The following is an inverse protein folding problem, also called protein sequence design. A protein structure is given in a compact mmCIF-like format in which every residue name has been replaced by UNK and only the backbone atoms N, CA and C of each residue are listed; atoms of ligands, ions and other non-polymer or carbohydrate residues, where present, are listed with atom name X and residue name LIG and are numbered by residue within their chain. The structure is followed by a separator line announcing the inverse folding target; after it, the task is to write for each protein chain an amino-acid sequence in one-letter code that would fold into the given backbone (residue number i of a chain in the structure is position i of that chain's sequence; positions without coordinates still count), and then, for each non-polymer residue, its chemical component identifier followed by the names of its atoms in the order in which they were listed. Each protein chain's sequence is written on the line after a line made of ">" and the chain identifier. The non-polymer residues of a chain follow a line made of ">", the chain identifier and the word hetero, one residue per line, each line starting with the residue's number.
data_IF_738977758526
#
_entry.id   IF_738977758526
#
_cell.length_a   1.000
_cell.length_b   1.000
_cell.length_c   1.000
_cell.angle_alpha   90.00
_cell.angle_beta   90.00
_cell.angle_gamma   90.00
#
_symmetry.space_group_name_H-M   'P 1'
#
loop_
_entity.id
_entity.type
_entity.pdbx_description
1 polymer ?
#
# COMPACT_ATOMS: atom_id res chain seq x y z
N UNK A 1 -1.78 15.16 28.55
CA UNK A 1 -1.16 15.46 27.30
C UNK A 1 -1.93 14.76 26.36
N UNK A 2 -2.19 14.06 26.52
CA UNK A 2 -3.51 12.92 25.86
C UNK A 2 -4.65 13.81 25.56
N UNK A 3 -5.18 14.05 26.72
CA UNK A 3 -6.74 15.31 26.46
C UNK A 3 -6.48 16.30 26.23
N UNK A 4 -5.30 16.93 25.25
CA UNK A 4 -5.48 17.74 24.72
C UNK A 4 -5.60 17.40 22.87
N UNK A 5 -4.98 16.08 22.56
CA UNK A 5 -4.89 15.74 21.34
C UNK A 5 -6.32 14.51 21.38
N UNK A 6 -6.62 14.38 22.28
CA UNK A 6 -8.33 14.10 21.83
C UNK A 6 -9.17 15.30 21.50
N UNK A 7 -8.91 16.34 22.34
CA UNK A 7 -9.86 17.55 21.95
C UNK A 7 -9.45 17.63 20.63
N UNK A 8 -8.59 18.00 20.62
CA UNK A 8 -8.10 18.53 18.95
C UNK A 8 -9.12 17.29 17.91
N UNK A 9 -8.41 16.03 17.90
CA UNK A 9 -9.26 15.00 16.99
C UNK A 9 -10.66 15.69 16.58
N UNK A 10 -11.49 15.86 17.57
CA UNK A 10 -12.68 15.83 18.16
C UNK A 10 -13.05 17.44 17.34
N UNK A 11 -12.14 18.14 17.33
CA UNK A 11 -12.70 19.56 16.76
C UNK A 11 -12.07 19.39 15.26
N UNK A 12 -11.52 18.77 14.62
CA UNK A 12 -11.36 18.48 13.86
C UNK A 12 -12.45 17.76 12.74
N UNK A 13 -13.15 16.74 13.50
CA UNK A 13 -14.07 15.85 12.92
C UNK A 13 -15.76 16.52 12.53
N UNK A 14 -15.10 17.87 14.02
CA UNK A 14 -16.81 18.15 14.33
C UNK A 14 -17.50 19.23 13.19
N UNK A 15 -16.59 20.06 12.26
CA UNK A 15 -17.14 21.03 11.62
C UNK A 15 -18.19 20.59 10.17
N UNK A 16 -19.42 20.52 10.66
CA UNK A 16 -20.17 20.87 9.66
C UNK A 16 -20.31 22.14 8.89
N UNK A 17 -19.66 22.65 7.43
CA UNK A 17 -20.07 23.94 7.21
C UNK A 17 -19.77 23.92 5.49
N UNK A 18 -20.64 23.85 4.73
CA UNK A 18 -20.71 24.30 3.23
C UNK A 18 -20.86 25.88 3.49
N UNK A 19 -19.86 26.40 2.62
CA UNK A 19 -20.11 28.05 2.62
C UNK A 19 -18.71 28.51 1.53
N UNK A 20 -19.68 29.40 0.45
CA UNK A 20 -18.46 30.15 -0.60
C UNK A 20 -17.79 31.57 0.06
N UNK A 21 -16.71 31.80 -1.12
CA UNK A 21 -16.20 33.03 -1.13
C UNK A 21 -15.62 34.08 -0.11
N UNK A 22 -14.53 34.95 -0.11
CA UNK A 22 -13.85 35.48 -0.86
C UNK A 22 -12.47 35.91 -0.72
N UNK A 23 -11.72 35.76 -1.72
CA UNK A 23 -9.90 36.65 -1.52
C UNK A 23 -9.46 37.16 -0.86
N UNK A 24 -8.56 37.28 -0.25
CA UNK A 24 -7.52 38.85 -0.51
C UNK A 24 -6.23 37.84 -0.32
N UNK A 25 -5.30 38.63 -1.21
CA UNK A 25 -3.53 39.08 -0.98
C UNK A 25 -3.12 40.22 -0.80
N UNK A 26 -1.86 40.44 -0.43
CA UNK A 26 -0.97 40.24 -0.92
C UNK A 26 0.58 40.35 0.08
N UNK A 27 1.04 39.72 0.04
CA UNK A 27 2.98 40.51 -0.19
C UNK A 27 3.54 39.08 -0.11
N UNK A 28 4.42 38.91 -0.69
CA UNK A 28 5.78 39.45 -1.54
C UNK A 28 6.85 39.56 -0.11
N UNK A 29 7.57 37.72 -0.57
CA UNK A 29 9.18 38.06 0.05
C UNK A 29 9.95 37.29 -0.33
N UNK A 30 10.93 37.74 -1.37
CA UNK A 30 12.18 37.21 -2.46
C UNK A 30 12.83 36.47 -1.55
N UNK A 31 13.73 35.81 -2.39
CA UNK A 31 14.82 34.34 -1.72
C UNK A 31 15.57 34.86 -1.41
N UNK A 32 16.24 34.09 -0.61
CA UNK A 32 17.96 33.92 -0.02
C UNK A 32 18.58 32.71 -0.89
N UNK A 33 19.35 32.91 -2.07
CA UNK A 33 19.75 32.43 -2.81
C UNK A 33 21.17 31.61 -1.79
N UNK A 34 21.49 30.11 -1.41
CA UNK A 34 22.57 29.59 -0.60
C UNK A 34 23.00 28.70 -2.17
N UNK A 35 23.96 28.40 -3.17
CA UNK A 35 24.24 27.79 -3.51
C UNK A 35 25.43 26.97 -2.65
N UNK A 36 25.80 25.88 -2.66
CA UNK A 36 27.07 24.81 -2.41
C UNK A 36 27.30 23.82 -3.00
N UNK A 37 28.01 23.71 -4.24
CA UNK A 37 28.08 23.22 -5.26
C UNK A 37 30.13 22.53 -4.53
N UNK A 38 29.87 20.82 -4.35
CA UNK A 38 31.08 20.06 -4.43
C UNK A 38 30.57 18.80 -4.23
N UNK A 39 30.38 18.17 -5.72
CA UNK A 39 31.44 17.68 -6.72
C UNK A 39 31.56 16.04 -6.38
N UNK A 40 31.31 15.26 -6.91
CA UNK A 40 31.55 13.62 -7.49
C UNK A 40 32.56 12.62 -7.10
N UNK A 41 32.07 11.62 -7.09
CA UNK A 41 32.56 10.77 -7.33
C UNK A 41 32.06 9.33 -7.55
N UNK A 42 32.74 8.96 -9.05
CA UNK A 42 32.32 7.81 -9.44
C UNK A 42 32.78 6.56 -8.73
N UNK A 43 32.11 5.31 -8.69
CA UNK A 43 33.09 4.30 -9.34
C UNK A 43 31.68 2.99 -9.70
N UNK A 44 32.26 2.37 -10.57
CA UNK A 44 31.50 1.47 -12.07
C UNK A 44 31.27 0.04 -10.69
N UNK A 45 30.23 -0.72 -11.70
CA UNK A 45 30.03 -2.29 -11.59
C UNK A 45 30.35 -2.94 -11.08
N UNK A 46 29.66 -3.88 -10.01
CA UNK A 46 29.76 -5.41 -10.86
C UNK A 46 28.51 -6.16 -9.87
N UNK A 47 27.89 -6.83 -10.91
CA UNK A 47 26.71 -8.31 -10.66
C UNK A 47 27.47 -8.88 -9.42
N UNK A 48 26.33 -9.30 -8.65
CA UNK A 48 26.98 -10.58 -7.72
C UNK A 48 25.33 -11.39 -7.25
N UNK A 49 26.07 -12.53 -7.46
CA UNK A 49 24.84 -13.69 -7.45
C UNK A 49 25.36 -13.97 -5.91
N UNK A 50 24.14 -14.65 -5.04
CA UNK A 50 23.69 -15.24 -4.18
C UNK A 50 24.50 -14.99 -2.72
N UNK A 51 23.50 -15.18 -1.84
CA UNK A 51 23.45 -15.84 -0.80
C UNK A 51 22.02 -15.65 0.07
N UNK A 52 21.82 -16.99 0.17
CA UNK A 52 20.45 -17.91 1.22
C UNK A 52 20.06 -17.25 2.18
N UNK A 53 19.56 -16.96 3.44
CA UNK A 53 19.46 -16.94 4.84
C UNK A 53 17.95 -17.31 5.05
N UNK A 54 17.68 -18.79 6.05
CA UNK A 54 16.76 -19.36 6.55
C UNK A 54 15.81 -18.54 7.57
N UNK A 55 14.35 -18.64 7.79
CA UNK A 55 13.52 -18.32 8.83
C UNK A 55 12.77 -19.86 8.65
N UNK A 56 12.87 -20.78 9.75
CA UNK A 56 12.16 -22.15 9.92
C UNK A 56 11.64 -21.45 10.83
N UNK A 57 10.50 -21.44 10.88
CA UNK A 57 9.49 -21.72 12.00
C UNK A 57 8.59 -22.44 11.75
N UNK A 58 8.71 -23.58 13.26
CA UNK A 58 8.35 -24.71 12.93
C UNK A 58 6.57 -24.56 13.71
N UNK A 59 5.12 -24.89 12.74
CA UNK A 59 4.12 -25.19 13.25
C UNK A 59 4.23 -26.28 13.85
N UNK A 60 3.42 -26.93 14.87
CA UNK A 60 2.95 -27.81 15.61
C UNK A 60 1.68 -28.53 14.89
N UNK A 61 1.42 -29.64 14.82
CA UNK A 61 0.33 -30.68 14.27
C UNK A 61 -0.52 -30.52 15.34
N UNK A 62 -1.99 -30.28 14.94
CA UNK A 62 -2.96 -30.58 15.68
C UNK A 62 -3.59 -31.50 14.75
N UNK A 63 -3.81 -32.53 14.98
CA UNK A 63 -5.00 -33.95 14.64
C UNK A 63 -5.82 -33.66 15.11
N UNK A 64 -7.10 -33.36 14.04
CA UNK A 64 -8.43 -33.85 14.37
C UNK A 64 -9.15 -34.32 13.45
N UNK A 65 -9.49 -35.65 13.37
CA UNK A 65 -10.95 -35.97 14.58
C UNK A 65 -12.10 -35.89 12.99
N UNK A 66 -12.45 -36.72 12.43
CA UNK A 66 -13.83 -36.24 11.79
C UNK A 66 -14.02 -36.65 12.30
N UNK A 67 -15.54 -35.45 12.23
CA UNK A 67 -16.93 -34.96 11.92
C UNK A 67 -17.28 -34.29 10.90
N UNK A 68 -18.26 -35.10 10.32
CA UNK A 68 -18.91 -34.36 9.13
C UNK A 68 -20.03 -33.39 8.77
N UNK A 69 -19.60 -32.14 9.03
CA UNK A 69 -20.47 -30.98 9.04
C UNK A 69 -20.13 -30.70 7.52
N UNK A 70 -20.33 -30.22 6.49
CA UNK A 70 -20.38 -29.48 5.20
C UNK A 70 -20.15 -27.84 5.39
N UNK A 71 -18.71 -27.40 6.39
CA UNK A 71 -18.99 -26.07 6.54
C UNK A 71 -18.32 -25.51 5.27
N UNK A 72 -19.48 -24.48 4.50
CA UNK A 72 -19.09 -24.40 3.45
C UNK A 72 -17.37 -23.22 3.85
N UNK A 73 -16.50 -23.79 2.87
CA UNK A 73 -15.16 -23.11 3.19
C UNK A 73 -15.55 -21.94 2.70
N UNK A 74 -14.95 -20.41 3.44
CA UNK A 74 -15.02 -19.51 3.16
C UNK A 74 -13.98 -19.45 1.73
N UNK A 75 -14.62 -18.70 0.38
CA UNK A 75 -14.26 -18.97 -0.91
C UNK A 75 -12.87 -17.72 -0.52
N UNK A 76 -11.69 -18.44 -1.48
CA UNK A 76 -10.69 -17.13 -1.98
C UNK A 76 -10.40 -16.00 -2.73
N UNK A 77 -9.74 -15.04 -2.29
CA UNK A 77 -9.88 -13.61 -2.80
C UNK A 77 -9.69 -13.83 -4.54
N UNK A 78 -9.30 -15.21 -4.83
CA UNK A 78 -9.04 -15.72 -6.34
C UNK A 78 -10.63 -15.57 -6.90
N UNK A 79 -11.19 -16.72 -6.55
CA UNK A 79 -12.52 -17.23 -6.69
C UNK A 79 -13.35 -15.97 -6.73
N UNK A 80 -13.25 -15.48 -5.58
CA UNK A 80 -14.29 -13.74 -6.04
C UNK A 80 -13.71 -13.05 -6.96
N UNK A 81 -12.67 -12.58 -7.26
CA UNK A 81 -12.03 -11.61 -8.08
C UNK A 81 -12.41 -11.93 -9.72
N UNK A 82 -12.58 -13.41 -9.63
CA UNK A 82 -12.70 -14.19 -10.83
C UNK A 82 -14.10 -13.98 -11.27
N UNK A 83 -15.32 -14.61 -10.28
CA UNK A 83 -16.57 -14.27 -10.19
C UNK A 83 -16.82 -13.03 -10.59
N UNK A 84 -16.28 -11.97 -10.17
CA UNK A 84 -16.86 -9.92 -10.33
C UNK A 84 -15.65 -10.24 -11.24
N UNK A 85 -14.91 -10.83 -12.25
CA UNK A 85 -14.66 -10.18 -13.26
C UNK A 85 -15.79 -10.98 -14.27
N UNK A 86 -16.35 -12.42 -14.74
CA UNK A 86 -16.95 -13.18 -15.61
C UNK A 86 -18.44 -12.23 -15.37
N UNK A 87 -18.58 -11.79 -13.85
CA UNK A 87 -20.17 -10.70 -14.19
C UNK A 87 -20.23 -9.19 -14.90
N UNK A 88 -18.65 -9.07 -15.03
CA UNK A 88 -18.80 -8.11 -15.34
C UNK A 88 -18.54 -6.28 -14.48
N UNK A 89 -18.07 -6.82 -13.18
CA UNK A 89 -17.98 -5.91 -11.77
C UNK A 89 -16.86 -5.64 -11.97
N UNK A 90 -15.67 -4.63 -13.30
CA UNK A 90 -15.28 -3.93 -12.99
C UNK A 90 -15.31 -2.81 -13.27
N UNK A 91 -14.71 -1.84 -12.43
CA UNK A 91 -14.73 -0.38 -12.08
C UNK A 91 -13.63 0.66 -12.70
N UNK A 92 -13.71 0.45 -13.61
CA UNK A 92 -12.73 1.09 -14.55
C UNK A 92 -13.42 1.75 -15.75
N UNK A 93 -13.25 2.96 -16.13
CA UNK A 93 -13.60 3.16 -17.82
C UNK A 93 -12.69 2.61 -18.28
N UNK A 94 -11.26 2.17 -18.51
CA UNK A 94 -10.65 1.46 -19.35
C UNK A 94 -10.16 0.56 -18.97
N UNK A 95 -10.05 -0.49 -19.76
CA UNK A 95 -8.99 -1.85 -19.17
C UNK A 95 -7.79 -1.60 -18.89
N UNK A 96 -7.35 -2.52 -18.04
CA UNK A 96 -5.48 -2.34 -17.98
C UNK A 96 -5.21 -3.31 -19.27
N UNK A 97 -4.22 -2.78 -19.93
CA UNK A 97 -3.35 -3.22 -21.00
C UNK A 97 -2.77 -4.73 -21.09
N UNK A 98 -2.91 -5.69 -21.47
CA UNK A 98 -2.10 -6.86 -21.62
C UNK A 98 -1.69 -7.47 -22.80
N UNK A 99 -0.11 -7.11 -21.95
CA UNK A 99 0.84 -7.34 -22.98
C UNK A 99 1.41 -8.88 -23.30
N UNK A 100 1.22 -9.93 -24.16
CA UNK A 100 1.81 -11.53 -23.90
C UNK A 100 3.06 -11.90 -24.26
N UNK A 101 3.83 -10.93 -24.87
CA UNK A 101 5.35 -10.57 -25.62
C UNK A 101 5.98 -9.61 -24.93
N UNK A 102 6.92 -10.42 -24.09
CA UNK A 102 7.94 -9.08 -24.15
C UNK A 102 9.88 -9.17 -24.67
N UNK A 103 9.80 -8.15 -25.01
CA UNK A 103 10.63 -7.54 -25.78
C UNK A 103 12.22 -6.51 -24.88
N UNK A 104 13.30 -7.56 -24.43
CA UNK A 104 14.10 -6.56 -23.79
C UNK A 104 15.18 -6.13 -25.01
N UNK A 105 15.96 -4.88 -24.61
CA UNK A 105 16.57 -3.94 -25.99
C UNK A 105 17.55 -2.94 -25.05
N UNK A 106 18.26 -2.66 -26.02
CA UNK A 106 18.84 -1.47 -25.48
C UNK A 106 18.83 0.11 -26.57
N UNK A 107 18.40 1.08 -25.78
CA UNK A 107 18.15 2.65 -26.88
C UNK A 107 19.28 2.61 -27.20
N UNK A 108 19.48 3.66 -28.35
CA UNK A 108 20.62 4.45 -28.80
C UNK A 108 21.99 5.19 -27.53
N UNK A 109 21.79 5.11 -26.31
CA UNK A 109 22.26 5.58 -25.02
C UNK A 109 22.31 4.17 -24.45
N UNK A 110 22.28 3.20 -24.85
CA UNK A 110 22.63 2.38 -23.93
C UNK A 110 21.25 1.71 -22.66
N UNK A 111 20.30 2.83 -22.81
CA UNK A 111 19.65 2.69 -21.42
C UNK A 111 18.91 1.00 -21.83
N UNK A 112 18.85 0.16 -20.92
CA UNK A 112 17.64 -0.77 -20.62
C UNK A 112 16.42 -0.95 -21.35
N UNK A 113 15.87 -1.41 -22.05
CA UNK A 113 14.26 -1.43 -22.37
C UNK A 113 13.46 -2.73 -22.40
N UNK A 114 12.36 -2.03 -21.91
CA UNK A 114 11.06 -3.60 -21.83
C UNK A 114 9.91 -2.92 -22.78
N UNK A 115 9.83 -3.26 -24.02
CA UNK A 115 8.99 -2.80 -24.57
C UNK A 115 8.81 -1.51 -25.29
N UNK A 116 7.92 -0.68 -25.38
CA UNK A 116 8.67 0.98 -25.17
C UNK A 116 8.87 1.58 -23.94
N UNK A 117 9.45 1.43 -23.04
CA UNK A 117 9.82 1.56 -22.11
C UNK A 117 11.24 1.20 -21.53
N UNK A 118 11.72 2.99 -21.79
CA UNK A 118 13.45 2.91 -21.42
C UNK A 118 13.44 3.23 -20.07
N UNK A 119 14.15 2.54 -19.26
CA UNK A 119 14.44 2.23 -17.43
C UNK A 119 15.63 3.80 -17.76
N UNK A 120 14.80 4.48 -16.12
CA UNK A 120 15.73 5.46 -16.32
C UNK A 120 16.54 4.80 -14.55
N UNK A 121 15.82 4.89 -13.62
CA UNK A 121 16.84 4.55 -12.16
C UNK A 121 15.90 3.31 -11.19
N UNK A 122 16.48 2.61 -10.44
CA UNK A 122 15.83 2.03 -9.62
C UNK A 122 15.17 2.86 -8.39
N UNK A 123 13.43 2.93 -7.86
CA UNK A 123 13.17 3.61 -7.25
C UNK A 123 12.57 2.77 -6.04
N UNK A 124 12.42 1.25 -5.70
CA UNK A 124 12.60 0.28 -4.79
C UNK A 124 12.28 -0.85 -4.76
N UNK A 125 11.96 -1.69 -3.69
CA UNK A 125 12.29 -2.87 -3.38
C UNK A 125 10.67 -3.14 -3.14
N UNK A 126 9.81 -4.02 -3.32
CA UNK A 126 8.76 -4.37 -3.08
C UNK A 126 8.71 -5.60 -2.26
N UNK A 127 7.29 -6.07 -1.82
CA UNK A 127 7.86 -7.64 -1.46
C UNK A 127 8.05 -8.71 -1.76
N UNK A 128 7.98 -8.74 -3.27
CA UNK A 128 8.29 -9.80 -3.95
C UNK A 128 8.99 -9.54 -5.41
N UNK A 129 9.40 -8.23 -5.80
CA UNK A 129 10.50 -7.49 -6.62
C UNK A 129 10.78 -6.16 -6.74
N UNK A 130 11.70 -5.89 -7.66
CA UNK A 130 12.18 -4.50 -7.82
C UNK A 130 11.28 -3.53 -8.44
N UNK A 131 11.25 -2.33 -7.91
CA UNK A 131 10.56 -0.82 -8.77
C UNK A 131 11.23 -0.57 -9.06
N UNK A 132 11.40 0.07 -10.90
CA UNK A 132 12.22 0.94 -11.07
C UNK A 132 11.26 2.40 -12.03
N UNK A 133 11.75 3.45 -12.01
CA UNK A 133 10.85 4.16 -12.85
C UNK A 133 11.27 3.84 -14.45
N UNK A 134 10.28 4.25 -15.37
CA UNK A 134 10.33 4.31 -17.07
C UNK A 134 9.92 5.14 -17.21
N UNK A 135 10.44 5.54 -18.17
CA UNK A 135 9.77 6.84 -19.40
C UNK A 135 9.33 5.87 -20.71
N UNK A 136 8.01 5.68 -21.12
CA UNK A 136 7.65 5.22 -22.79
C UNK A 136 8.07 6.21 -23.60
N UNK A 137 8.93 5.60 -24.52
CA UNK A 137 8.97 6.20 -25.46
C UNK A 137 7.80 6.70 -26.82
N UNK A 138 6.95 6.20 -26.17
CA UNK A 138 5.35 6.43 -27.00
C UNK A 138 4.71 8.04 -26.58
N UNK A 139 4.44 7.71 -25.49
CA UNK A 139 3.83 9.27 -24.79
C UNK A 139 4.77 10.32 -24.34
N UNK A 140 6.26 9.96 -23.77
CA UNK A 140 6.89 10.81 -23.10
C UNK A 140 6.60 10.68 -21.24
N UNK A 141 5.50 9.86 -20.67
CA UNK A 141 5.25 9.78 -19.40
C UNK A 141 6.30 8.82 -18.42
N UNK A 142 6.26 9.07 -17.23
CA UNK A 142 7.09 8.33 -16.84
C UNK A 142 5.74 7.08 -15.90
N UNK A 143 6.06 6.24 -15.63
CA UNK A 143 5.80 4.60 -15.29
C UNK A 143 6.83 3.90 -14.01
N UNK A 144 5.83 3.35 -13.02
CA UNK A 144 6.37 2.78 -12.34
C UNK A 144 6.52 1.32 -12.63
N UNK A 145 7.39 0.54 -12.65
CA UNK A 145 7.43 -1.02 -13.25
C UNK A 145 7.92 -1.72 -12.19
N UNK A 146 7.50 -2.78 -11.68
CA UNK A 146 7.65 -3.66 -10.74
C UNK A 146 7.72 -4.91 -11.21
N UNK A 147 9.10 -5.31 -11.18
CA UNK A 147 9.40 -6.46 -11.90
C UNK A 147 9.69 -7.81 -11.21
N UNK A 148 9.23 -9.10 -11.78
CA UNK A 148 9.37 -10.27 -10.95
C UNK A 148 9.37 -11.60 -11.77
N UNK A 149 10.61 -12.23 -10.68
CA UNK A 149 10.80 -13.31 -11.87
C UNK A 149 9.65 -14.77 -10.92
N UNK A 150 8.94 -15.33 -12.15
CA UNK A 150 8.05 -16.18 -12.31
C UNK A 150 8.59 -17.56 -11.74
N UNK A 151 9.67 -17.94 -11.87
CA UNK A 151 10.12 -18.72 -11.27
C UNK A 151 10.83 -19.32 -9.79
N UNK A 152 10.77 -18.08 -9.67
CA UNK A 152 11.21 -17.83 -8.32
C UNK A 152 9.90 -17.48 -7.52
N UNK A 153 9.32 -16.73 -7.43
CA UNK A 153 7.76 -16.54 -7.03
C UNK A 153 6.90 -17.95 -6.91
N UNK A 154 6.90 -19.13 -7.55
CA UNK A 154 6.47 -20.12 -7.72
C UNK A 154 6.86 -21.34 -6.90
N UNK A 155 8.37 -20.85 -6.31
CA UNK A 155 9.00 -21.65 -5.44
C UNK A 155 8.73 -21.48 -3.64
N UNK A 156 8.54 -19.96 -3.63
CA UNK A 156 8.57 -19.74 -2.39
C UNK A 156 6.64 -19.42 -1.83
N UNK A 157 6.48 -20.04 -0.98
CA UNK A 157 6.14 -20.77 -0.19
C UNK A 157 5.16 -19.78 0.60
N UNK A 158 3.99 -18.96 0.74
CA UNK A 158 3.62 -18.20 1.67
C UNK A 158 2.42 -18.54 2.43
N UNK A 159 2.00 -19.74 2.29
CA UNK A 159 0.87 -21.02 2.66
C UNK A 159 0.97 -22.38 2.53
N UNK A 160 0.02 -22.80 3.00
CA UNK A 160 0.20 -24.49 2.76
C UNK A 160 -0.23 -24.42 1.47
N UNK A 161 -0.97 -24.34 0.92
CA UNK A 161 -1.49 -23.95 -0.46
C UNK A 161 -1.07 -22.94 -1.48
N UNK A 162 -0.61 -21.67 -0.79
CA UNK A 162 -0.24 -20.03 -1.49
C UNK A 162 1.43 -20.09 -2.07
N UNK A 163 1.32 -19.38 -3.06
CA UNK A 163 2.83 -18.96 -3.25
C UNK A 163 2.71 -17.17 -3.29
N UNK A 164 4.31 -16.89 -3.19
CA UNK A 164 4.67 -15.36 -3.65
C UNK A 164 3.66 -15.11 -4.93
N UNK A 165 3.58 -16.13 -5.99
CA UNK A 165 3.22 -15.75 -7.05
C UNK A 165 1.56 -15.50 -7.40
N UNK A 166 0.76 -16.57 -6.38
CA UNK A 166 -0.85 -16.61 -6.04
C UNK A 166 -0.94 -14.91 -5.41
N UNK A 167 0.21 -14.14 -4.88
CA UNK A 167 -0.42 -12.79 -4.04
C UNK A 167 0.09 -11.87 -4.91
N UNK A 168 0.92 -12.19 -6.04
CA UNK A 168 1.18 -11.02 -7.44
C UNK A 168 0.29 -11.52 -7.92
N UNK A 169 -0.42 -12.38 -8.41
CA UNK A 169 -1.79 -12.01 -9.21
C UNK A 169 -2.91 -11.88 -8.98
N UNK A 170 -2.83 -12.05 -7.45
CA UNK A 170 -4.57 -11.28 -6.93
C UNK A 170 -3.90 -10.11 -6.72
N UNK A 171 -2.66 -9.58 -6.43
CA UNK A 171 -2.74 -8.18 -6.30
C UNK A 171 -2.86 -7.33 -7.64
N UNK A 172 -2.58 -7.87 -8.79
CA UNK A 172 -2.91 -7.85 -10.36
C UNK A 172 -4.33 -7.69 -10.58
N UNK A 173 -5.40 -8.90 -10.16
CA UNK A 173 -6.94 -8.84 -10.22
C UNK A 173 -7.06 -7.62 -9.69
N UNK A 174 -7.27 -7.68 -8.36
CA UNK A 174 -7.35 -6.48 -7.37
C UNK A 174 -7.77 -5.11 -7.82
N UNK A 175 -5.98 -4.60 -8.81
CA UNK A 175 -5.73 -3.54 -9.74
C UNK A 175 -6.25 -3.56 -11.47
N UNK A 176 -6.93 -4.53 -11.12
CA UNK A 176 -7.53 -4.50 -12.86
C UNK A 176 -9.01 -4.06 -12.33
N UNK A 177 -9.37 -3.87 -11.45
CA UNK A 177 -10.81 -3.98 -10.91
C UNK A 177 -11.07 -2.24 -11.02
N UNK A 178 -9.59 -1.87 -10.09
CA UNK A 178 -10.18 -0.55 -9.30
C UNK A 178 -9.33 0.74 -10.07
N UNK A 179 -10.42 1.78 -10.68
CA UNK A 179 -9.58 2.96 -11.09
C UNK A 179 -10.48 4.23 -9.89
N UNK A 180 -9.95 5.03 -8.91
CA UNK A 180 -9.85 5.87 -8.30
C UNK A 180 -9.19 7.06 -8.24
N UNK A 181 -9.11 8.40 -8.25
CA UNK A 181 -8.21 9.37 -7.90
C UNK A 181 -7.08 9.48 -7.10
N UNK A 182 -7.87 8.93 -6.17
CA UNK A 182 -6.69 8.71 -4.80
C UNK A 182 -6.28 6.57 -4.88
N UNK A 183 -6.12 6.46 -5.41
CA UNK A 183 -5.78 4.78 -5.94
C UNK A 183 -4.32 4.84 -6.82
N UNK A 184 -3.39 4.31 -6.99
CA UNK A 184 -2.06 4.31 -7.91
C UNK A 184 -3.31 3.08 -8.37
N UNK A 185 -3.03 3.41 -10.40
CA UNK A 185 -3.69 2.89 -11.38
C UNK A 185 -2.75 1.95 -11.87
N UNK A 186 -3.07 0.57 -11.80
CA UNK A 186 -1.88 -0.23 -13.14
C UNK A 186 -2.78 -0.15 -14.47
N UNK A 187 -1.64 0.25 -15.31
CA UNK A 187 -1.57 0.39 -16.51
C UNK A 187 -1.32 -0.72 -17.50
N UNK A 188 -0.45 -1.32 -17.59
CA UNK A 188 -0.77 -2.80 -18.02
C UNK A 188 0.29 -3.80 -17.38
N UNK A 189 0.20 -5.04 -17.67
CA UNK A 189 0.56 -6.14 -17.46
C UNK A 189 1.51 -6.65 -18.15
N UNK A 190 2.34 -7.03 -18.65
CA UNK A 190 3.16 -7.73 -19.25
C UNK A 190 3.54 -9.29 -18.84
N UNK A 191 2.67 -9.98 -19.27
CA UNK A 191 3.22 -11.12 -19.16
C UNK A 191 3.36 -12.44 -20.11
N UNK A 192 4.69 -12.69 -20.13
CA UNK A 192 5.13 -13.53 -21.76
C UNK A 192 5.21 -14.99 -21.33
N UNK A 193 4.14 -15.77 -21.96
CA UNK A 193 4.44 -17.25 -21.07
C UNK A 193 5.52 -17.94 -21.55
N UNK A 194 6.67 -17.49 -22.10
CA UNK A 194 7.80 -17.87 -22.81
C UNK A 194 8.84 -17.55 -21.90
N UNK A 195 8.76 -15.99 -21.15
CA UNK A 195 9.72 -15.58 -20.49
C UNK A 195 9.42 -15.86 -18.81
N UNK A 196 10.16 -15.72 -17.95
CA UNK A 196 10.54 -15.72 -16.43
C UNK A 196 10.48 -14.52 -15.96
N UNK A 197 10.31 -13.40 -16.87
CA UNK A 197 10.02 -12.17 -15.99
C UNK A 197 8.33 -11.42 -16.19
N UNK A 198 7.87 -11.00 -15.20
CA UNK A 198 6.87 -10.49 -14.97
C UNK A 198 6.56 -9.39 -14.90
N UNK A 199 5.72 -8.46 -15.57
CA UNK A 199 5.80 -7.16 -14.84
C UNK A 199 4.27 -6.27 -14.61
N UNK A 200 4.61 -5.51 -13.52
CA UNK A 200 3.38 -4.56 -13.97
C UNK A 200 3.77 -3.22 -13.50
N UNK A 201 2.94 -2.25 -14.50
CA UNK A 201 3.05 -1.33 -15.03
C UNK A 201 2.40 0.01 -14.87
N UNK A 202 2.90 0.37 -13.55
CA UNK A 202 1.57 1.65 -12.40
C UNK A 202 1.99 2.95 -13.09
N UNK A 203 1.32 3.54 -13.16
CA UNK A 203 1.15 5.18 -12.82
C UNK A 203 2.26 5.51 -11.75
N UNK A 204 3.42 6.47 -12.25
CA UNK A 204 4.25 6.86 -11.44
C UNK A 204 3.64 8.14 -10.55
N UNK A 205 3.57 8.09 -9.31
CA UNK A 205 3.15 9.32 -8.39
C UNK A 205 4.77 9.30 -8.07
N UNK A 206 5.33 11.04 -7.61
CA UNK A 206 6.38 11.94 -7.76
C UNK A 206 6.92 11.48 -6.07
N UNK A 207 5.82 11.72 -5.34
CA UNK A 207 6.67 11.70 -4.09
C UNK A 207 5.91 10.95 -3.20
N UNK A 208 7.02 10.64 -1.99
CA UNK A 208 5.73 9.77 -0.46
C UNK A 208 6.18 10.50 0.33
N UNK A 209 5.36 10.53 1.61
CA UNK A 209 5.34 11.17 2.38
C UNK A 209 6.56 10.17 3.38
N UNK A 210 7.53 10.90 3.93
CA UNK A 210 8.59 9.87 4.93
C UNK A 210 9.07 10.70 5.84
N UNK A 211 8.67 9.74 6.52
CA UNK A 211 8.94 10.36 8.54
C UNK A 211 9.79 9.03 8.61
N UNK A 212 11.53 10.28 8.11
CA UNK A 212 12.76 9.60 8.24
C UNK A 212 13.04 9.59 9.62
N UNK A 213 12.52 10.28 10.53
CA UNK A 213 13.37 10.29 11.83
C UNK A 213 12.14 10.55 12.84
N UNK A 214 11.39 9.87 13.98
CA UNK A 214 11.01 9.88 14.96
C UNK A 214 10.79 11.46 15.63
N UNK A 215 10.03 11.98 15.96
CA UNK A 215 10.15 13.65 16.17
C UNK A 215 9.02 14.76 15.92
N UNK A 216 9.08 15.35 16.13
CA UNK A 216 8.48 16.66 15.82
C UNK A 216 8.72 17.94 13.98
N UNK A 217 9.72 17.18 14.08
CA UNK A 217 10.37 17.73 12.49
C UNK A 217 9.79 16.69 11.22
N UNK A 218 8.78 15.98 11.73
CA UNK A 218 8.49 14.81 10.38
C UNK A 218 6.51 15.19 10.60
N UNK A 219 6.39 16.17 11.87
CA UNK A 219 4.77 16.76 11.93
C UNK A 219 4.17 17.46 10.91
N UNK A 220 3.23 16.81 10.17
CA UNK A 220 2.58 17.92 9.07
C UNK A 220 1.96 19.17 9.85
N UNK A 221 1.64 20.31 9.20
CA UNK A 221 0.30 21.34 9.68
C UNK A 221 -0.66 20.15 9.54
N UNK A 222 -1.39 20.75 10.32
CA UNK A 222 -2.84 20.63 10.58
C UNK A 222 -3.96 20.69 9.15
N UNK A 223 -3.68 21.54 8.21
CA UNK A 223 -4.22 21.97 7.44
C UNK A 223 -4.05 20.74 6.11
N UNK A 224 -2.52 20.80 5.88
CA UNK A 224 -1.91 19.56 4.79
C UNK A 224 -2.39 18.01 5.19
N UNK A 225 -2.13 17.63 6.95
CA UNK A 225 -2.81 16.45 7.30
C UNK A 225 -4.28 15.76 6.95
N UNK A 226 -5.46 16.92 7.57
CA UNK A 226 -6.80 16.88 7.02
C UNK A 226 -7.18 16.71 5.75
N UNK A 227 -6.14 18.12 4.50
CA UNK A 227 -5.90 17.34 3.16
C UNK A 227 -5.85 15.57 2.99
N UNK A 228 -4.32 15.11 3.29
CA UNK A 228 -4.45 13.78 3.32
C UNK A 228 -5.38 12.60 3.75
N UNK A 229 -5.49 13.12 4.70
CA UNK A 229 -6.69 12.06 5.83
C UNK A 229 -7.33 12.35 4.82
N UNK A 230 -8.06 13.53 4.07
CA UNK A 230 -9.66 13.07 3.14
C UNK A 230 -9.47 11.97 2.20
N UNK A 231 -8.00 12.55 1.08
CA UNK A 231 -7.63 12.14 0.26
C UNK A 231 -7.84 10.44 0.85
N UNK A 232 -7.00 9.85 1.34
CA UNK A 232 -6.74 8.65 2.12
C UNK A 232 -8.24 7.83 2.46
N UNK A 233 -8.86 8.64 3.26
CA UNK A 233 -10.26 8.24 3.52
C UNK A 233 -11.34 7.91 2.31
N UNK A 234 -11.13 8.77 1.25
CA UNK A 234 -11.88 8.76 0.06
C UNK A 234 -11.51 7.56 -0.70
N UNK A 235 -10.11 7.16 -0.69
CA UNK A 235 -9.40 6.34 -1.35
C UNK A 235 -9.90 4.67 -0.80
N UNK A 236 -9.78 4.86 0.32
CA UNK A 236 -10.01 3.90 1.24
C UNK A 236 -11.78 3.31 1.31
N UNK A 237 -13.03 4.47 1.32
CA UNK A 237 -13.97 4.45 1.33
C UNK A 237 -14.62 3.06 -0.24
N UNK A 238 -13.62 3.67 -0.87
CA UNK A 238 -13.72 3.36 -2.47
C UNK A 238 -13.70 1.76 -2.12
N UNK A 239 -11.90 1.78 -1.84
CA UNK A 239 -12.29 0.12 -1.76
C UNK A 239 -12.98 -0.58 -0.88
N UNK A 240 -13.48 -0.23 0.38
CA UNK A 240 -14.54 -1.18 1.26
C UNK A 240 -15.55 -1.34 0.34
N UNK A 241 -16.16 -0.20 -0.36
CA UNK A 241 -17.29 -0.40 -1.02
C UNK A 241 -17.19 -1.75 -2.31
N UNK A 242 -16.04 -2.09 -2.69
CA UNK A 242 -15.66 -2.88 -3.50
C UNK A 242 -15.41 -4.07 -2.55
N UNK A 243 -15.39 -4.17 -1.36
CA UNK A 243 -15.39 -5.08 -0.69
C UNK A 243 -13.87 -5.68 -0.82
N UNK A 244 -12.95 -4.42 -0.96
CA UNK A 244 -11.58 -4.75 -0.89
C UNK A 244 -10.61 -4.54 0.15
N UNK A 245 -9.87 -4.98 0.98
CA UNK A 245 -9.93 -5.03 2.45
C UNK A 245 -8.06 -4.13 2.07
N UNK A 246 -7.75 -3.39 2.15
CA UNK A 246 -6.14 -3.10 1.96
C UNK A 246 -5.06 -3.83 2.78
N UNK A 247 -4.82 -3.83 3.89
CA UNK A 247 -4.25 -4.87 4.93
C UNK A 247 -3.03 -3.86 5.57
N UNK A 248 -2.55 -2.80 4.84
CA UNK A 248 -1.18 -2.40 5.00
C UNK A 248 -1.18 -1.27 4.99
N UNK A 249 -2.74 -0.43 5.12
CA UNK A 249 -2.41 1.15 5.20
C UNK A 249 -1.12 1.89 6.26
N UNK A 250 -0.41 2.44 5.91
CA UNK A 250 0.65 3.42 6.18
C UNK A 250 1.20 4.62 5.29
N UNK A 251 2.40 4.97 5.80
CA UNK A 251 3.12 5.97 5.56
C UNK A 251 3.90 5.52 4.10
N UNK A 252 4.40 4.70 3.86
CA UNK A 252 5.48 3.97 2.69
C UNK A 252 4.46 3.70 1.70
N UNK A 253 3.51 3.33 1.84
CA UNK A 253 2.16 3.05 0.97
C UNK A 253 0.98 4.26 0.83
N UNK A 254 1.25 5.45 0.99
CA UNK A 254 0.60 6.93 0.61
C UNK A 254 1.52 7.31 -0.03
N UNK A 255 1.52 7.64 -1.56
CA UNK A 255 2.09 8.54 -2.77
C UNK A 255 1.39 9.42 -2.40
N UNK A 256 2.07 10.52 -3.14
CA UNK A 256 1.48 11.87 -3.18
C UNK A 256 2.23 12.22 -4.22
N UNK A 257 1.38 12.69 -5.18
CA UNK A 257 1.61 14.09 -6.66
C UNK A 257 2.26 14.88 -6.27
N UNK A 258 2.55 15.37 -7.24
CA UNK A 258 3.26 16.89 -7.70
C UNK A 258 1.93 18.02 -7.33
N UNK A 259 0.68 17.84 -7.01
CA UNK A 259 -0.70 18.47 -6.50
C UNK A 259 -0.80 18.77 -5.51
N UNK A 260 -0.09 17.63 -4.50
CA UNK A 260 -0.89 17.56 -3.17
C UNK A 260 -1.54 16.80 -2.99
N UNK A 261 -2.16 15.49 -3.98
CA UNK A 261 -3.03 14.31 -4.06
C UNK A 261 -2.74 13.29 -3.40
N UNK A 262 -3.20 12.60 -2.36
CA UNK A 262 -2.80 11.88 -1.68
C UNK A 262 -3.30 10.00 -2.69
N UNK A 263 -2.68 9.04 -2.84
CA UNK A 263 -2.86 7.97 -3.46
C UNK A 263 -2.34 6.68 -2.61
N UNK A 264 -3.16 6.14 -2.52
CA UNK A 264 -3.05 4.78 -1.72
C UNK A 264 -2.01 3.76 -3.02
N UNK A 265 -1.25 2.93 -2.76
CA UNK A 265 -0.72 1.99 -3.17
C UNK A 265 -0.28 0.65 -2.72
N UNK A 266 0.86 -0.11 -3.17
CA UNK A 266 0.92 -1.52 -2.70
C UNK A 266 -0.06 -2.53 -2.29
N UNK A 267 -0.49 -3.13 -3.12
CA UNK A 267 -1.81 -4.11 -2.83
C UNK A 267 -1.13 -5.41 -2.64
N UNK A 268 -0.23 -5.78 -2.57
CA UNK A 268 0.21 -6.95 -2.03
C UNK A 268 -0.10 -7.97 -1.20
N UNK A 269 -0.55 -7.34 -0.05
CA UNK A 269 -1.52 -8.17 0.94
C UNK A 269 -2.84 -7.90 0.89
N UNK A 270 -3.24 -6.92 -0.10
CA UNK A 270 -5.14 -6.86 0.11
C UNK A 270 -5.74 -8.07 -0.34
N UNK A 271 -6.75 -8.25 0.55
CA UNK A 271 -7.86 -9.57 0.56
C UNK A 271 -9.06 -8.31 -0.35
N UNK A 272 -9.73 -9.44 -1.04
CA UNK A 272 -10.91 -9.38 -1.73
C UNK A 272 -12.40 -10.23 -1.10
N UNK A 273 -13.11 -9.97 -0.11
CA UNK A 273 -13.91 -10.38 0.35
C UNK A 273 -15.52 -10.71 -0.47
N UNK A 274 -16.11 -11.76 -0.04
CA UNK A 274 -17.45 -12.23 -0.76
C UNK A 274 -18.13 -10.64 -0.99
N UNK A 275 -18.34 -10.64 0.32
CA UNK A 275 -19.97 -9.39 0.92
C UNK A 275 -18.95 -8.77 2.01
N UNK A 276 -19.91 -8.64 2.96
CA UNK A 276 -20.02 -7.47 3.98
C UNK A 276 -19.45 -8.22 4.82
N UNK A 277 -19.03 -9.50 5.19
CA UNK A 277 -18.14 -10.38 5.71
C UNK A 277 -16.99 -10.74 5.23
N UNK A 278 -16.35 -9.41 5.95
CA UNK A 278 -14.84 -9.19 6.00
C UNK A 278 -13.92 -9.70 7.29
N UNK A 279 -14.46 -11.19 7.38
CA UNK A 279 -13.62 -11.89 8.42
C UNK A 279 -12.15 -12.18 7.88
N UNK A 280 -11.22 -11.66 8.27
CA UNK A 280 -9.96 -12.04 7.75
C UNK A 280 -9.61 -13.18 9.13
N UNK A 281 -8.25 -13.78 8.88
CA UNK A 281 -7.51 -14.20 9.40
C UNK A 281 -5.86 -13.62 9.78
N UNK A 282 -5.53 -13.89 10.78
CA UNK A 282 -3.89 -12.81 10.76
C UNK A 282 -3.02 -13.06 9.63
N UNK A 283 -2.99 -11.58 9.33
CA UNK A 283 -1.99 -11.82 7.85
C UNK A 283 -0.85 -10.63 8.24
N UNK A 284 -0.01 -11.09 7.58
CA UNK A 284 1.68 -10.43 8.05
C UNK A 284 1.01 -9.01 7.76
N UNK A 285 1.17 -7.88 8.21
CA UNK A 285 1.22 -6.10 8.59
C UNK A 285 2.24 -6.08 9.15
N UNK A 286 2.56 -4.53 8.90
CA UNK A 286 3.36 -3.84 9.70
C UNK A 286 3.10 -3.64 11.08
N UNK A 287 3.95 -3.70 12.17
CA UNK A 287 3.08 -4.13 13.50
C UNK A 287 2.45 -3.13 14.16
N UNK A 288 3.18 -1.98 13.90
CA UNK A 288 2.50 -0.39 14.77
C UNK A 288 1.55 -0.54 14.25
N UNK A 289 0.78 -0.61 13.02
CA UNK A 289 -0.15 -0.43 12.23
C UNK A 289 -1.14 -1.18 12.55
N UNK A 290 -0.74 -2.64 12.84
CA UNK A 290 -1.65 -3.80 13.83
C UNK A 290 -3.13 -3.34 14.87
N UNK A 291 -4.46 -3.66 14.27
CA UNK A 291 -5.05 -3.41 15.22
C UNK A 291 -5.03 -4.42 16.00
N UNK A 292 -5.67 -4.37 17.38
CA UNK A 292 -5.76 -5.25 18.47
C UNK A 292 -6.40 -6.52 18.52
N UNK A 293 -7.51 -6.16 17.91
CA UNK A 293 -8.57 -7.25 17.16
C UNK A 293 -7.42 -8.41 16.23
N UNK A 294 -6.51 -7.85 15.61
CA UNK A 294 -5.64 -8.87 14.83
C UNK A 294 -5.01 -9.52 15.84
N UNK A 295 -4.48 -9.04 16.92
CA UNK A 295 -3.60 -9.68 17.85
C UNK A 295 -4.63 -10.77 18.62
N UNK A 296 -5.42 -10.25 19.19
CA UNK A 296 -6.31 -10.98 20.18
C UNK A 296 -7.00 -12.12 19.28
N UNK A 297 -7.60 -11.94 18.27
CA UNK A 297 -8.25 -12.36 17.46
C UNK A 297 -7.68 -13.92 16.75
N UNK A 298 -8.66 -14.86 16.43
CA UNK A 298 -8.68 -15.83 15.29
C UNK A 298 -8.91 -15.33 14.10
N UNK A 299 -9.91 -14.48 14.35
CA UNK A 299 -10.50 -13.59 12.69
C UNK A 299 -10.92 -12.22 13.72
N UNK A 300 -10.76 -11.26 12.35
CA UNK A 300 -11.20 -9.98 12.68
C UNK A 300 -11.77 -9.47 11.26
N UNK A 301 -12.78 -8.03 11.58
CA UNK A 301 -12.89 -7.20 10.44
C UNK A 301 -11.68 -6.45 9.67
N UNK A 302 -11.63 -7.24 8.76
CA UNK A 302 -10.44 -6.20 7.85
C UNK A 302 -10.94 -4.95 7.62
N UNK A 303 -11.96 -4.30 7.24
CA UNK A 303 -12.22 -2.68 7.37
C UNK A 303 -12.57 -2.31 8.20
N UNK A 304 -12.30 -2.79 9.64
CA UNK A 304 -12.37 -2.50 11.13
C UNK A 304 -10.35 -1.92 11.23
N UNK A 305 -9.83 -3.29 10.91
CA UNK A 305 -8.27 -2.81 11.06
C UNK A 305 -7.86 -1.74 9.75
N UNK A 306 -8.25 -1.94 9.01
CA UNK A 306 -7.68 -0.80 7.90
C UNK A 306 -8.60 0.60 8.63
N UNK A 307 -9.53 0.43 9.08
CA UNK A 307 -9.58 2.36 9.60
C UNK A 307 -8.76 2.57 11.15
N UNK A 308 -8.65 1.64 11.86
CA UNK A 308 -7.47 1.63 12.84
C UNK A 308 -6.08 2.30 12.17
N UNK A 309 -5.73 1.45 11.07
CA UNK A 309 -4.42 2.26 10.40
C UNK A 309 -4.36 3.31 9.89
N UNK A 310 -5.30 3.78 9.06
CA UNK A 310 -5.67 5.40 9.24
C UNK A 310 -5.94 5.80 10.60
N UNK A 311 -5.97 5.86 11.22
CA UNK A 311 -5.88 5.93 12.86
C UNK A 311 -4.46 6.15 13.13
N UNK A 312 -3.50 5.40 13.14
CA UNK A 312 -2.46 5.12 13.57
C UNK A 312 -1.39 6.38 12.58
N UNK A 313 -1.71 6.13 11.27
CA UNK A 313 -1.21 7.11 10.34
C UNK A 313 -1.48 8.40 10.47
N UNK A 314 -2.56 8.77 10.86
CA UNK A 314 -3.20 10.23 11.12
C UNK A 314 -2.56 10.78 12.46
N UNK A 315 -2.34 9.90 13.55
CA UNK A 315 -1.41 10.41 14.49
C UNK A 315 -0.09 10.54 14.23
N UNK A 316 0.46 9.38 13.53
CA UNK A 316 2.30 10.17 13.37
C UNK A 316 2.03 11.33 12.38
N UNK A 317 1.09 11.48 11.12
CA UNK A 317 1.21 12.73 10.41
C UNK A 317 1.15 13.60 11.34
N UNK A 318 0.34 13.98 12.33
CA UNK A 318 0.05 15.41 13.23
C UNK A 318 1.21 15.12 14.06
N UNK A 319 1.76 14.33 14.99
CA UNK A 319 2.99 14.13 15.67
C UNK A 319 3.73 14.06 15.55
N UNK A 320 4.54 13.41 14.51
CA UNK A 320 5.80 13.12 14.08
C UNK A 320 6.55 11.40 14.23
N UNK A 321 5.28 11.02 15.40
CA UNK A 321 5.83 9.97 16.29
C UNK A 321 4.46 8.58 16.15
N UNK A 322 4.84 7.80 16.42
CA UNK A 322 4.29 6.30 16.79
C UNK A 322 3.28 6.12 17.58
N UNK A 323 1.96 5.83 18.02
CA UNK A 323 1.71 6.13 18.99
C UNK A 323 2.03 4.76 19.97
N UNK A 324 2.08 3.91 19.51
CA UNK A 324 2.51 2.26 20.41
C UNK A 324 3.65 1.90 19.89
N UNK A 325 4.46 2.69 19.08
CA UNK A 325 5.74 1.89 18.81
C UNK A 325 6.75 1.70 20.43
N UNK A 326 7.14 0.62 20.42
CA UNK A 326 7.90 -0.16 21.85
C UNK A 326 9.41 -0.72 21.25
N UNK A 327 10.25 -0.89 22.30
CA UNK A 327 11.51 -1.51 21.81
C UNK A 327 11.57 -2.43 21.22
N UNK A 328 11.01 -3.35 21.82
CA UNK A 328 10.66 -5.13 20.66
C UNK A 328 8.94 -4.91 20.17
N UNK A 329 9.12 -6.23 19.50
CA UNK A 329 8.00 -6.16 18.83
C UNK A 329 7.03 -6.85 19.81
N UNK A 330 7.49 -7.17 20.81
CA UNK A 330 6.31 -7.65 21.96
C UNK A 330 5.94 -6.43 22.77
N UNK A 331 6.47 -5.77 22.76
CA UNK A 331 6.09 -4.46 23.61
C UNK A 331 5.21 -3.71 23.14
N UNK A 332 5.56 -3.47 21.47
CA UNK A 332 4.75 -2.83 20.21
C UNK A 332 3.26 -3.39 21.20
N UNK A 333 3.28 -4.42 20.70
CA UNK A 333 1.95 -5.33 21.06
C UNK A 333 1.37 -5.35 22.17
N UNK A 334 1.88 -5.01 22.95
CA UNK A 334 1.30 -5.00 24.60
C UNK A 334 0.95 -3.73 24.48
N UNK A 335 1.42 -2.28 24.08
CA UNK A 335 1.30 -1.02 24.06
C UNK A 335 -0.43 -1.07 23.37
N UNK A 336 -0.47 -1.90 22.11
CA UNK A 336 -1.62 -1.86 21.32
C UNK A 336 -2.49 -2.30 22.16
N UNK A 337 -2.80 -3.30 23.27
CA UNK A 337 -3.10 -3.91 23.84
C UNK A 337 -3.62 -3.19 25.07
N UNK A 338 -3.21 -2.45 25.30
CA UNK A 338 -3.32 -1.56 27.14
C UNK A 338 -4.46 -0.24 26.42
N UNK A 339 -4.16 0.29 25.37
CA UNK A 339 -4.54 1.57 25.09
C UNK A 339 -5.80 1.26 24.29
N UNK A 340 -7.12 -0.12 24.17
CA UNK A 340 -8.04 -0.66 23.82
C UNK A 340 -9.30 -0.29 24.94
N UNK A 341 -8.17 -0.09 26.34
CA UNK A 341 -9.27 0.53 27.54
C UNK A 341 -9.58 2.16 27.13
N UNK A 342 -8.66 2.45 26.48
CA UNK A 342 -9.06 4.31 26.60
C UNK A 342 -9.50 5.18 25.10
N UNK A 343 -9.76 3.99 23.98
CA UNK A 343 -9.73 4.40 22.72
C UNK A 343 -11.42 3.73 22.13
N UNK A 344 -12.11 3.43 22.92
CA UNK A 344 -13.38 2.43 23.14
C UNK A 344 -14.42 4.24 22.95
N UNK A 345 -13.83 5.20 23.34
CA UNK A 345 -14.19 7.03 23.34
C UNK A 345 -13.98 7.70 21.50
N UNK A 346 -13.03 6.57 20.45
CA UNK A 346 -13.19 7.12 19.23
C UNK A 346 -14.20 6.53 18.25
N UNK A 347 -14.92 5.39 18.63
CA UNK A 347 -15.65 4.53 17.83
C UNK A 347 -17.08 4.46 17.66
N UNK A 348 -17.43 5.57 18.29
CA UNK A 348 -18.94 6.11 18.64
C UNK A 348 -19.20 7.57 17.24
N UNK A 349 -18.08 7.60 17.07
CA UNK A 349 -18.40 9.35 16.26
C UNK A 349 -18.65 8.95 14.32
N UNK A 350 -18.68 7.35 14.27
CA UNK A 350 -18.70 7.06 12.53
C UNK A 350 -19.90 6.04 12.45
N UNK A 351 -20.92 6.11 13.17
CA UNK A 351 -22.47 5.46 13.01
C UNK A 351 -23.19 6.61 13.13
#
# INVERSE_FOLDING_TARGET
>A
MFDKALSYIKAILCCNCFGFINRRNPQRGTPAIYNSTLSQGLLLDSDFDDEDSFFNDEITNYSSGEDNEEQIRPKRSEDILDFRVENGMICRQFPVKETHKVVRTEDEDGNKMINEYVREYKIGSGSYGKVALYRSSVDGKHYAIKAFHKSHLMKLRVGPSETAMTDVLREVFIMKMLQHPNIVNLIEVIDDPESDNFYMVLEYVEDKWVCEASGRACALREETARRYLRDIVCGLMYLHAHNIVHGDIKPDNLLITRHGTVKIGDFSVSQACEDDNDMLRRSPGTPVFTAPECILGVTYSGKAADTWAVGVTLYCMILGEYPFLGDTLQDTYDRVRELVCFLFLFSVCFY
#
